data_IF_851736329372
#
_entry.id   IF_851736329372
#
_cell.length_a   1.000
_cell.length_b   1.000
_cell.length_c   1.000
_cell.angle_alpha   90.00
_cell.angle_beta   90.00
_cell.angle_gamma   90.00
#
_symmetry.space_group_name_H-M   'P 1'
#
loop_
_entity.id
_entity.type
_entity.pdbx_description
1 polymer ?
#
# COMPACT_ATOMS: atom_id res chain seq x y z
N UNK A 1 -27.78 28.18 11.41
CA UNK A 1 -27.92 26.71 12.26
C UNK A 1 -27.51 25.92 11.09
N UNK A 2 -26.32 25.06 11.39
CA UNK A 2 -25.41 24.07 10.50
C UNK A 2 -24.83 23.02 11.52
N UNK A 3 -25.43 21.58 11.88
CA UNK A 3 -25.22 20.75 12.66
C UNK A 3 -23.80 20.30 12.50
N UNK A 4 -23.20 19.97 13.61
CA UNK A 4 -22.21 19.26 13.53
C UNK A 4 -22.26 17.81 12.91
N UNK A 5 -21.03 18.21 11.80
CA UNK A 5 -20.84 16.91 11.04
C UNK A 5 -19.78 16.05 11.72
N UNK A 6 -20.65 15.27 12.45
CA UNK A 6 -19.32 14.14 13.30
C UNK A 6 -18.55 13.28 12.26
N UNK A 7 -17.56 13.34 12.33
CA UNK A 7 -16.91 12.35 11.13
C UNK A 7 -17.36 11.18 11.49
N UNK A 8 -17.95 10.46 10.50
CA UNK A 8 -18.26 8.81 10.78
C UNK A 8 -17.00 8.22 12.44
N UNK A 9 -17.45 7.60 12.93
CA UNK A 9 -16.61 6.89 13.74
C UNK A 9 -15.54 5.95 13.13
N UNK A 10 -14.31 6.15 13.29
CA UNK A 10 -13.53 5.10 12.34
C UNK A 10 -13.68 3.75 12.75
N UNK A 11 -14.24 2.55 11.46
CA UNK A 11 -14.72 1.52 11.89
C UNK A 11 -13.80 0.92 12.05
N UNK A 12 -13.52 -0.30 12.64
CA UNK A 12 -12.48 -1.69 12.85
C UNK A 12 -12.14 -1.79 11.32
N UNK A 13 -13.28 -1.74 10.52
CA UNK A 13 -13.07 -1.92 9.48
C UNK A 13 -12.49 -1.12 8.27
N UNK A 14 -12.74 -0.04 8.58
CA UNK A 14 -11.56 1.19 8.15
C UNK A 14 -10.58 1.22 8.92
N UNK A 15 -9.55 0.62 9.89
CA UNK A 15 -8.57 -0.03 10.44
C UNK A 15 -7.87 -1.00 9.56
N UNK A 16 -8.53 -2.26 9.41
CA UNK A 16 -8.06 -3.04 8.54
C UNK A 16 -7.70 -2.97 7.12
N UNK A 17 -8.91 -1.79 6.59
CA UNK A 17 -8.90 -1.37 5.46
C UNK A 17 -7.60 -0.62 5.15
N UNK A 18 -6.92 0.02 6.26
CA UNK A 18 -6.02 0.96 6.38
C UNK A 18 -4.57 0.61 6.12
N UNK A 19 -4.59 -0.97 7.06
CA UNK A 19 -3.44 -1.61 7.53
C UNK A 19 -3.78 -2.71 6.10
N UNK A 20 -3.98 -3.52 5.06
CA UNK A 20 -4.01 -3.75 3.90
C UNK A 20 -3.59 -3.21 2.88
N UNK A 21 -3.63 -1.00 2.92
CA UNK A 21 -3.78 -0.12 2.18
C UNK A 21 -1.91 -0.34 2.57
N UNK A 22 -1.82 0.19 3.59
CA UNK A 22 -0.32 -0.36 3.98
C UNK A 22 0.59 -1.32 3.65
N UNK A 23 -0.01 -2.54 3.83
CA UNK A 23 0.90 -3.42 3.42
C UNK A 23 1.17 -3.68 1.65
N UNK A 24 0.15 -3.33 0.90
CA UNK A 24 0.31 -2.80 -0.43
C UNK A 24 1.03 -1.77 -0.75
N UNK A 25 1.40 -0.86 0.34
CA UNK A 25 2.36 0.16 0.07
C UNK A 25 1.62 1.67 -0.95
N UNK A 26 0.68 1.20 -1.50
CA UNK A 26 0.13 2.61 -2.38
C UNK A 26 -0.39 3.99 -1.57
N UNK A 27 0.40 4.58 -1.01
CA UNK A 27 0.31 5.76 -0.22
C UNK A 27 1.05 6.94 -0.84
N UNK A 28 1.64 6.40 -2.06
CA UNK A 28 2.41 7.96 -2.89
C UNK A 28 1.65 8.50 -3.26
N UNK A 29 1.02 10.09 -2.72
CA UNK A 29 0.96 10.89 -3.87
C UNK A 29 1.54 12.34 -3.10
N UNK A 30 2.25 13.04 -2.62
CA UNK A 30 2.57 14.01 -1.84
C UNK A 30 4.17 14.00 -2.28
N UNK A 31 5.10 13.20 -2.57
CA UNK A 31 6.45 13.73 -2.60
C UNK A 31 6.90 13.40 -4.20
N UNK A 32 5.66 13.27 -4.88
CA UNK A 32 5.65 12.84 -6.37
C UNK A 32 6.24 14.05 -7.55
N UNK A 33 5.65 15.41 -7.17
CA UNK A 33 6.04 16.70 -7.70
C UNK A 33 7.15 17.16 -7.75
N UNK A 34 7.91 17.47 -6.48
CA UNK A 34 9.06 18.02 -6.17
C UNK A 34 10.73 17.14 -6.67
N UNK A 35 10.30 16.39 -6.63
CA UNK A 35 11.59 15.05 -7.27
C UNK A 35 11.60 14.56 -8.37
N UNK A 36 10.10 14.79 -9.30
CA UNK A 36 10.50 14.60 -10.66
C UNK A 36 11.33 15.61 -11.39
N UNK A 37 11.15 16.98 -10.98
CA UNK A 37 12.32 18.11 -11.20
C UNK A 37 13.59 17.56 -11.71
N UNK A 38 14.09 17.17 -10.41
CA UNK A 38 15.79 16.76 -9.77
C UNK A 38 16.24 15.24 -9.67
N UNK A 39 15.72 14.61 -10.05
CA UNK A 39 16.10 12.99 -10.07
C UNK A 39 14.74 12.53 -11.40
N UNK A 40 15.87 11.57 -12.39
CA UNK A 40 15.47 10.67 -13.44
C UNK A 40 14.53 10.49 -13.22
N UNK A 41 12.83 10.18 -14.35
CA UNK A 41 12.15 9.47 -14.14
C UNK A 41 12.17 7.90 -13.94
N UNK A 42 12.85 7.47 -14.35
CA UNK A 42 13.44 5.71 -14.92
C UNK A 42 13.72 5.78 -13.34
N UNK A 43 14.01 6.39 -12.35
CA UNK A 43 14.77 5.38 -11.30
C UNK A 43 12.89 5.30 -10.36
N UNK A 44 12.05 5.74 -10.66
CA UNK A 44 10.65 6.31 -9.93
C UNK A 44 10.25 4.73 -10.15
N UNK A 45 10.31 4.42 -11.63
CA UNK A 45 9.61 3.27 -12.68
C UNK A 45 10.59 2.07 -11.95
N UNK A 46 12.34 2.10 -12.11
CA UNK A 46 12.24 0.63 -11.37
C UNK A 46 12.37 0.67 -9.89
N UNK A 47 11.90 1.54 -9.36
CA UNK A 47 11.87 1.03 -7.75
C UNK A 47 10.03 0.44 -7.53
N UNK A 48 9.45 1.13 -8.45
CA UNK A 48 7.68 0.56 -8.65
C UNK A 48 7.81 -0.67 -8.54
N UNK A 49 8.34 -1.21 -9.83
CA UNK A 49 8.54 -2.47 -10.87
C UNK A 49 9.31 -3.46 -9.70
N UNK A 50 10.01 -3.03 -8.55
CA UNK A 50 11.06 -4.09 -7.70
C UNK A 50 9.98 -3.90 -6.77
N UNK A 51 8.96 -3.01 -6.05
CA UNK A 51 8.31 -3.02 -5.05
C UNK A 51 6.75 -4.13 -5.58
N UNK A 52 6.54 -4.13 -6.49
CA UNK A 52 5.01 -5.14 -7.19
C UNK A 52 6.45 -6.51 -6.90
N UNK A 53 7.35 -6.60 -7.86
CA UNK A 53 7.91 -8.09 -7.99
C UNK A 53 7.79 -8.87 -6.51
N UNK A 54 8.72 -7.99 -5.46
CA UNK A 54 9.10 -8.41 -4.21
C UNK A 54 7.08 -8.46 -3.24
N UNK A 55 6.29 -7.41 -3.32
CA UNK A 55 4.87 -8.14 -3.07
C UNK A 55 4.55 -9.50 -3.60
N UNK A 56 4.43 -9.81 -4.69
CA UNK A 56 4.04 -11.22 -5.51
C UNK A 56 4.78 -12.10 -4.73
N UNK A 57 5.95 -12.14 -4.34
CA UNK A 57 6.68 -13.06 -4.34
C UNK A 57 6.55 -13.01 -2.82
N UNK A 58 5.96 -12.53 -2.16
CA UNK A 58 5.55 -12.42 -0.43
C UNK A 58 4.48 -13.44 -0.69
N UNK A 59 3.49 -12.73 -1.49
CA UNK A 59 2.05 -13.54 -1.76
C UNK A 59 2.42 -15.10 -1.65
N UNK A 60 2.91 -15.52 -2.95
CA UNK A 60 3.86 -16.77 -3.59
C UNK A 60 3.80 -17.61 -2.23
N UNK A 61 5.26 -17.26 -1.50
CA UNK A 61 5.69 -17.62 -0.33
C UNK A 61 4.61 -17.80 0.86
N UNK A 62 3.88 -17.14 1.24
CA UNK A 62 2.47 -16.76 2.28
C UNK A 62 1.66 -18.31 1.77
N UNK A 63 1.04 -18.36 0.44
CA UNK A 63 0.46 -19.30 0.38
C UNK A 63 1.11 -20.63 -0.15
N UNK A 64 2.24 -20.31 -0.49
CA UNK A 64 3.36 -22.11 -0.28
C UNK A 64 3.06 -22.68 1.02
N UNK A 65 3.76 -21.82 2.25
CA UNK A 65 3.12 -22.02 3.29
C UNK A 65 2.71 -22.20 4.07
N UNK A 66 0.87 -21.77 3.54
CA UNK A 66 -0.40 -22.37 4.07
C UNK A 66 -0.14 -23.87 3.28
N UNK A 67 -0.44 -23.56 2.20
CA UNK A 67 -0.71 -25.24 1.49
C UNK A 67 0.41 -26.29 2.05
N UNK A 68 1.90 -25.94 2.49
CA UNK A 68 2.42 -26.99 3.14
C UNK A 68 2.53 -27.29 4.65
N UNK A 69 1.81 -26.57 5.14
CA UNK A 69 1.89 -26.40 6.99
C UNK A 69 0.12 -26.69 7.18
N UNK A 70 -0.91 -27.08 5.91
CA UNK A 70 -2.51 -26.92 5.84
C UNK A 70 -2.78 -28.84 5.73
N UNK A 71 -1.74 -29.37 5.59
CA UNK A 71 -2.07 -31.19 5.62
C UNK A 71 -1.34 -31.69 6.94
#
# INVERSE_FOLDING_TARGET
MTAPNTPPKATLWDTVKAVCWSFFGVRKKSAYQDDLAKLNPLHIIAVAFAAVIVFIVGLVLLVRYVVAHGA
#
